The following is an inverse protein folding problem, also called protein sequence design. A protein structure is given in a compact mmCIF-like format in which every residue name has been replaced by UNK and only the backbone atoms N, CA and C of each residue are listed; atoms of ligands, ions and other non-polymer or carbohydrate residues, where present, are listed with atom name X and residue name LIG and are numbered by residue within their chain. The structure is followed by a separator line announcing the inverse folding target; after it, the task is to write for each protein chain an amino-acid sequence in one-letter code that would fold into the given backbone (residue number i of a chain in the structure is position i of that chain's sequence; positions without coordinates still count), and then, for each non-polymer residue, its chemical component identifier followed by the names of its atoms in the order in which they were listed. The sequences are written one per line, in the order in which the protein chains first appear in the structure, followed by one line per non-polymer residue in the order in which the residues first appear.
data_IF_377957583129
#
_entry.id   IF_377957583129
#
_cell.length_a   1.000
_cell.length_b   1.000
_cell.length_c   1.000
_cell.angle_alpha   90.00
_cell.angle_beta   90.00
_cell.angle_gamma   90.00
#
_symmetry.space_group_name_H-M   'P 1'
#
loop_
_entity.id
_entity.type
_entity.pdbx_description
1 polymer ?
#
# COMPACT_ATOMS: atom_id res chain seq x y z
N UNK A 1 4.96 42.93 31.64
CA UNK A 1 6.52 43.18 32.11
C UNK A 1 7.21 43.11 31.12
N UNK A 2 8.24 44.25 30.85
CA UNK A 2 9.60 44.57 29.76
C UNK A 2 9.95 43.09 29.64
N UNK A 3 9.93 42.74 27.68
CA UNK A 3 10.47 43.83 26.99
C UNK A 3 11.77 44.21 26.77
N UNK A 4 12.58 43.61 25.72
CA UNK A 4 13.86 44.77 25.10
C UNK A 4 14.84 43.49 25.07
N UNK A 5 15.08 43.33 23.45
CA UNK A 5 16.29 44.16 22.67
C UNK A 5 17.47 43.19 22.68
N UNK A 6 17.55 42.87 21.87
CA UNK A 6 18.87 43.56 20.92
C UNK A 6 18.83 43.63 19.53
N UNK A 7 19.85 44.22 18.73
CA UNK A 7 19.70 44.50 17.35
C UNK A 7 21.38 44.97 16.78
N UNK A 8 21.47 44.73 15.54
CA UNK A 8 22.52 45.91 14.83
C UNK A 8 24.04 45.04 15.08
N UNK A 9 25.06 45.32 14.23
CA UNK A 9 25.43 45.79 12.90
C UNK A 9 26.97 45.06 12.11
N UNK A 10 26.88 45.54 11.33
CA UNK A 10 26.92 46.33 10.29
C UNK A 10 27.79 45.67 8.94
N UNK A 11 27.74 46.69 7.81
CA UNK A 11 28.40 46.55 6.15
C UNK A 11 29.83 47.06 6.28
N UNK A 12 30.77 46.29 4.99
CA UNK A 12 31.73 47.09 4.52
C UNK A 12 31.49 46.43 3.18
N UNK A 13 31.60 47.41 1.54
CA UNK A 13 32.61 48.01 0.82
C UNK A 13 34.08 47.81 1.60
N UNK A 14 34.71 48.18 -0.20
CA UNK A 14 34.48 48.38 -0.79
C UNK A 14 35.95 47.96 -2.28
N UNK A 15 35.87 47.98 -3.35
CA UNK A 15 35.91 49.01 -4.37
C UNK A 15 35.83 48.37 -5.77
N UNK A 16 35.99 49.42 -6.64
CA UNK A 16 36.77 49.47 -8.01
C UNK A 16 37.58 50.32 -8.75
N UNK A 17 38.22 49.57 -9.75
CA UNK A 17 39.08 49.97 -11.03
C UNK A 17 38.70 49.99 -12.70
N UNK A 18 39.64 50.37 -13.36
CA UNK A 18 38.91 50.86 -14.55
C UNK A 18 40.05 50.80 -15.64
N UNK A 19 39.14 50.56 -16.58
CA UNK A 19 39.83 50.58 -18.24
C UNK A 19 40.92 49.82 -18.98
N UNK A 20 40.87 49.93 -20.18
CA UNK A 20 41.73 49.18 -21.67
C UNK A 20 41.61 48.76 -22.35
N UNK A 21 41.54 49.75 -23.50
CA UNK A 21 40.74 49.63 -24.38
C UNK A 21 41.65 49.47 -25.77
N UNK A 22 42.16 47.95 -25.84
CA UNK A 22 42.98 47.83 -27.54
C UNK A 22 42.35 47.26 -28.62
N UNK A 23 42.15 47.83 -29.74
CA UNK A 23 41.82 46.68 -30.83
C UNK A 23 43.09 46.22 -31.76
N UNK A 24 43.02 45.07 -31.66
CA UNK A 24 44.29 44.11 -32.51
C UNK A 24 43.06 43.21 -33.19
N UNK A 25 43.76 43.88 -34.95
CA UNK A 25 42.63 42.91 -35.83
C UNK A 25 43.85 42.11 -36.20
N UNK A 26 43.27 40.57 -35.79
CA UNK A 26 43.88 39.76 -36.52
C UNK A 26 42.77 39.15 -37.81
N UNK A 27 43.75 38.75 -39.25
CA UNK A 27 43.04 38.20 -39.99
C UNK A 27 42.46 36.55 -40.01
N UNK A 28 41.03 36.52 -40.10
CA UNK A 28 40.28 35.40 -40.37
C UNK A 28 41.07 34.26 -41.60
N UNK A 29 41.29 32.97 -41.12
CA UNK A 29 41.45 32.10 -41.86
C UNK A 29 39.94 31.10 -42.72
N UNK A 30 40.17 30.84 -43.21
CA UNK A 30 38.80 29.88 -44.10
C UNK A 30 38.50 29.03 -43.36
N UNK A 31 37.35 28.42 -42.56
CA UNK A 31 37.20 27.51 -42.49
C UNK A 31 37.27 26.41 -43.22
N UNK A 32 37.52 25.08 -42.63
CA UNK A 32 37.37 23.86 -44.04
C UNK A 32 35.54 23.46 -43.38
N UNK A 33 35.15 22.65 -44.29
CA UNK A 33 33.60 22.13 -44.12
C UNK A 33 33.56 21.46 -43.12
N UNK A 34 32.67 21.42 -41.89
CA UNK A 34 32.85 20.16 -40.90
C UNK A 34 31.96 18.96 -41.72
N UNK A 35 32.94 17.90 -41.82
CA UNK A 35 32.07 16.76 -42.22
C UNK A 35 30.95 16.48 -41.34
N UNK A 36 29.65 16.23 -41.70
CA UNK A 36 28.68 15.40 -41.04
C UNK A 36 28.79 14.10 -40.06
N UNK A 37 29.13 14.04 -38.82
CA UNK A 37 28.89 13.22 -38.29
C UNK A 37 27.48 11.91 -38.82
N UNK A 38 27.53 11.11 -38.74
CA UNK A 38 26.02 10.43 -38.87
C UNK A 38 25.41 10.26 -37.60
N UNK A 39 24.14 10.60 -37.36
CA UNK A 39 23.03 10.35 -36.79
C UNK A 39 23.06 9.34 -35.94
N UNK A 40 23.39 9.44 -34.71
CA UNK A 40 23.21 8.01 -33.85
C UNK A 40 21.93 7.08 -34.33
N UNK A 41 21.55 6.02 -33.90
CA UNK A 41 20.46 5.49 -34.21
C UNK A 41 19.08 5.84 -33.08
N UNK A 42 18.09 6.10 -33.51
CA UNK A 42 16.46 6.37 -32.58
C UNK A 42 17.06 4.87 -31.75
N UNK A 43 16.76 5.40 -30.22
CA UNK A 43 16.38 4.55 -29.27
C UNK A 43 15.00 3.62 -30.08
N UNK A 44 15.84 2.22 -29.72
CA UNK A 44 14.38 1.21 -30.25
C UNK A 44 13.12 1.43 -29.45
N UNK A 45 11.88 1.46 -30.42
CA UNK A 45 10.51 1.56 -29.53
C UNK A 45 10.08 0.89 -28.85
N UNK A 46 10.56 0.60 -27.69
CA UNK A 46 10.63 -1.13 -26.92
C UNK A 46 8.80 -0.53 -26.49
N UNK A 47 8.26 -1.17 -27.18
CA UNK A 47 6.65 -1.10 -26.87
C UNK A 47 6.77 -1.90 -25.52
N UNK A 48 6.18 -1.27 -24.28
CA UNK A 48 6.16 -2.06 -23.03
C UNK A 48 4.82 -2.58 -23.11
N UNK A 49 4.77 -4.00 -22.55
CA UNK A 49 3.87 -4.87 -23.05
C UNK A 49 2.83 -4.21 -21.49
N UNK A 50 2.05 -4.12 -21.67
CA UNK A 50 0.64 -3.48 -20.57
C UNK A 50 0.92 -4.51 -19.34
N UNK A 51 0.66 -4.28 -17.93
CA UNK A 51 1.08 -5.04 -17.03
C UNK A 51 -0.45 -5.69 -16.77
N UNK A 52 -0.64 -6.77 -16.34
CA UNK A 52 -1.64 -7.52 -15.79
C UNK A 52 -1.54 -7.96 -14.23
N UNK A 53 -2.78 -8.22 -13.90
CA UNK A 53 -3.40 -8.59 -12.59
C UNK A 53 -4.15 -9.49 -12.46
N UNK A 54 -3.29 -10.60 -11.57
CA UNK A 54 -4.09 -11.53 -10.90
C UNK A 54 -4.39 -11.80 -9.65
N UNK A 55 -5.65 -11.95 -9.16
CA UNK A 55 -6.03 -12.01 -7.62
C UNK A 55 -6.34 -13.36 -7.11
N UNK A 56 -5.72 -13.43 -6.27
CA UNK A 56 -5.86 -14.60 -5.16
C UNK A 56 -6.69 -14.29 -4.16
N UNK A 57 -7.64 -14.75 -3.79
CA UNK A 57 -8.36 -14.96 -2.39
C UNK A 57 -9.12 -15.99 -2.12
N UNK A 58 -8.68 -16.45 -1.01
CA UNK A 58 -9.24 -17.68 -0.16
C UNK A 58 -10.58 -18.11 -0.19
N UNK A 59 -11.39 -16.55 0.40
CA UNK A 59 -12.55 -16.44 0.35
C UNK A 59 -12.68 -17.36 2.00
N UNK A 60 -13.96 -18.06 1.75
CA UNK A 60 -14.56 -19.05 3.22
C UNK A 60 -13.07 -20.20 3.12
N UNK A 61 -12.67 -20.53 2.27
CA UNK A 61 -11.38 -22.07 2.54
C UNK A 61 -10.19 -21.08 3.01
N UNK A 62 -10.34 -19.65 3.86
CA UNK A 62 -9.53 -19.62 5.17
C UNK A 62 -10.03 -18.65 6.20
N UNK A 63 -9.26 -18.53 7.22
CA UNK A 63 -9.60 -17.98 8.30
C UNK A 63 -9.83 -16.08 8.34
N UNK A 64 -8.79 -15.81 6.89
CA UNK A 64 -9.63 -14.48 6.58
C UNK A 64 -9.30 -13.96 5.16
N UNK A 65 -10.59 -13.72 4.49
CA UNK A 65 -10.31 -13.49 2.99
C UNK A 65 -9.64 -12.41 2.71
N UNK A 66 -8.04 -12.24 2.59
CA UNK A 66 -7.62 -11.38 2.62
C UNK A 66 -6.80 -11.96 0.65
N UNK A 67 -6.92 -10.71 0.20
CA UNK A 67 -6.48 -10.56 -1.25
C UNK A 67 -4.75 -10.56 -1.46
N UNK A 68 -4.34 -11.24 -2.15
CA UNK A 68 -2.99 -11.36 -2.79
C UNK A 68 -3.24 -10.94 -4.35
N UNK A 69 -2.69 -9.81 -4.83
CA UNK A 69 -2.55 -9.64 -6.15
C UNK A 69 -1.14 -9.89 -6.71
N UNK A 70 -1.00 -10.78 -7.62
CA UNK A 70 0.05 -10.80 -8.44
C UNK A 70 0.24 -9.53 -9.96
N UNK A 71 1.01 -8.49 -9.38
CA UNK A 71 1.60 -7.63 -10.81
C UNK A 71 2.20 -8.10 -11.78
N UNK A 72 1.68 -8.32 -12.84
CA UNK A 72 2.60 -9.15 -13.92
C UNK A 72 2.69 -8.23 -14.90
N UNK A 73 4.05 -8.59 -15.94
CA UNK A 73 4.57 -7.73 -16.69
C UNK A 73 4.56 -9.06 -17.42
N UNK A 74 5.79 -8.63 -18.85
CA UNK A 74 6.68 -9.46 -19.78
C UNK A 74 7.45 -10.35 -19.60
N UNK A 75 8.16 -9.92 -18.34
CA UNK A 75 9.19 -11.07 -17.83
C UNK A 75 9.32 -11.12 -16.17
N UNK A 76 8.36 -10.06 -15.43
CA UNK A 76 8.66 -10.32 -14.15
C UNK A 76 7.71 -10.19 -13.80
N UNK A 77 7.29 -10.33 -12.04
CA UNK A 77 5.84 -10.26 -11.43
C UNK A 77 6.69 -9.75 -10.28
N UNK A 78 5.50 -8.72 -9.85
CA UNK A 78 5.77 -7.87 -8.20
C UNK A 78 4.36 -9.01 -7.44
N UNK A 79 4.29 -9.64 -6.28
CA UNK A 79 3.66 -9.54 -5.42
C UNK A 79 3.53 -8.73 -4.68
N UNK A 80 1.93 -8.30 -4.58
CA UNK A 80 1.47 -7.83 -3.27
C UNK A 80 0.51 -8.70 -2.09
N UNK A 81 1.13 -9.08 -1.13
CA UNK A 81 0.44 -9.70 0.23
C UNK A 81 1.05 -10.57 0.06
N UNK A 82 0.79 -11.37 1.13
CA UNK A 82 1.45 -12.80 1.05
C UNK A 82 0.82 -14.15 1.58
N UNK A 83 -0.59 -13.84 2.14
CA UNK A 83 -1.16 -14.61 3.01
C UNK A 83 -1.31 -15.40 4.18
N UNK A 84 -1.91 -15.49 4.81
CA UNK A 84 -2.21 -15.81 6.39
C UNK A 84 -1.53 -17.65 6.70
N UNK A 85 -1.65 -18.34 6.11
CA UNK A 85 -1.08 -19.52 6.35
C UNK A 85 -0.33 -20.31 4.93
N UNK A 86 0.61 -20.74 5.48
CA UNK A 86 1.82 -21.57 4.57
C UNK A 86 0.62 -22.43 3.58
N UNK A 87 -0.51 -22.50 3.75
CA UNK A 87 -1.22 -23.67 3.08
C UNK A 87 -1.78 -22.55 1.59
N UNK A 88 -2.05 -21.57 2.02
CA UNK A 88 -2.59 -20.28 0.80
C UNK A 88 -1.40 -19.93 0.30
N UNK A 89 -0.23 -19.72 0.97
CA UNK A 89 1.30 -19.19 0.37
C UNK A 89 1.36 -20.64 -0.19
N UNK A 90 1.69 -21.84 -0.42
CA UNK A 90 1.83 -22.83 -0.89
C UNK A 90 0.76 -22.38 -2.63
N UNK A 91 -0.08 -22.44 -2.53
CA UNK A 91 -1.42 -22.09 -3.61
C UNK A 91 -0.24 -20.98 -4.60
N UNK A 92 -0.26 -19.66 -3.73
CA UNK A 92 -0.17 -18.24 -4.39
C UNK A 92 1.27 -18.60 -4.59
N UNK A 93 2.61 -19.68 -4.66
CA UNK A 93 3.72 -19.54 -4.72
C UNK A 93 3.73 -20.75 -6.15
N UNK A 94 2.45 -21.59 -6.30
CA UNK A 94 2.15 -22.16 -7.58
C UNK A 94 1.56 -21.76 -8.97
N UNK A 95 1.06 -20.77 -8.27
CA UNK A 95 0.03 -19.52 -9.46
C UNK A 95 1.65 -18.50 -9.91
N UNK A 96 2.46 -18.39 -8.99
CA UNK A 96 3.14 -17.64 -9.41
C UNK A 96 4.68 -18.01 -10.35
N UNK A 97 4.33 -19.20 -9.90
CA UNK A 97 5.29 -20.75 -10.71
C UNK A 97 5.05 -20.40 -12.10
N UNK A 98 3.31 -21.12 -12.28
CA UNK A 98 3.04 -21.22 -13.77
C UNK A 98 2.66 -19.90 -14.41
N UNK A 99 3.52 -18.68 -13.79
CA UNK A 99 3.57 -17.35 -14.85
C UNK A 99 4.74 -17.65 -15.50
N UNK A 100 5.81 -18.62 -15.42
CA UNK A 100 7.01 -18.47 -15.94
C UNK A 100 7.68 -17.44 -16.02
N UNK A 101 7.32 -16.76 -15.56
CA UNK A 101 8.23 -15.17 -15.40
C UNK A 101 9.02 -15.08 -13.71
N UNK A 102 9.50 -13.85 -13.69
CA UNK A 102 10.94 -13.94 -12.30
C UNK A 102 9.88 -12.85 -11.46
N UNK A 103 9.94 -13.78 -10.25
CA UNK A 103 9.17 -13.06 -9.14
C UNK A 103 10.59 -12.23 -8.45
N UNK A 104 10.15 -10.87 -8.78
CA UNK A 104 11.22 -9.84 -8.21
C UNK A 104 11.12 -9.52 -6.96
N UNK A 105 9.68 -9.08 -6.38
CA UNK A 105 9.83 -8.42 -5.25
C UNK A 105 8.57 -8.71 -5.00
N UNK A 106 8.40 -9.33 -3.87
CA UNK A 106 7.29 -9.03 -2.58
C UNK A 106 6.64 -8.10 -1.29
N UNK A 107 5.76 -7.25 -2.18
CA UNK A 107 5.42 -5.84 -1.14
C UNK A 107 4.91 -6.27 -0.14
N UNK A 108 4.89 -6.23 1.00
CA UNK A 108 3.50 -5.72 2.12
C UNK A 108 3.40 -4.65 2.33
N UNK A 109 1.60 -4.44 2.11
CA UNK A 109 0.88 -3.25 2.32
C UNK A 109 0.28 -2.80 3.69
N UNK A 110 0.53 -3.83 4.97
CA UNK A 110 -0.29 -3.79 6.18
C UNK A 110 0.47 -4.66 7.01
N UNK A 111 0.42 -4.35 8.20
CA UNK A 111 1.26 -4.86 9.77
C UNK A 111 0.59 -5.91 10.27
N UNK A 112 -0.72 -6.28 9.73
CA UNK A 112 -1.39 -7.72 10.60
C UNK A 112 -0.71 -9.13 9.61
N UNK A 113 -1.13 -9.95 10.52
CA UNK A 113 -0.43 -11.21 10.42
C UNK A 113 -0.78 -11.89 8.94
N UNK A 114 -1.80 -11.80 8.43
CA UNK A 114 -2.65 -12.06 7.37
C UNK A 114 -1.67 -11.42 6.18
N UNK A 115 -1.43 -10.35 6.12
CA UNK A 115 -0.45 -9.91 5.16
C UNK A 115 1.09 -10.47 4.98
N UNK A 116 1.29 -10.87 6.17
CA UNK A 116 2.79 -11.56 5.94
C UNK A 116 3.14 -12.46 6.43
N UNK A 117 2.67 -13.43 7.12
CA UNK A 117 2.87 -14.74 7.50
C UNK A 117 3.19 -16.20 6.34
N UNK A 118 2.75 -15.86 5.37
CA UNK A 118 2.79 -16.49 4.17
C UNK A 118 4.36 -16.32 3.44
N UNK A 119 4.91 -15.37 4.20
CA UNK A 119 6.31 -15.01 4.03
C UNK A 119 7.28 -16.23 4.01
N UNK A 120 7.01 -16.56 5.15
CA UNK A 120 8.26 -17.84 5.23
C UNK A 120 8.29 -19.41 4.27
N UNK A 121 6.73 -19.55 3.72
CA UNK A 121 6.69 -20.42 2.74
C UNK A 121 7.14 -19.94 1.61
N UNK A 122 6.84 -17.99 0.81
CA UNK A 122 7.26 -17.69 0.10
C UNK A 122 8.95 -17.62 -0.20
N UNK A 123 9.08 -17.12 0.59
CA UNK A 123 11.29 -16.73 0.64
C UNK A 123 11.62 -17.93 0.39
N UNK A 124 10.79 -19.12 0.91
CA UNK A 124 12.02 -20.69 0.85
C UNK A 124 11.12 -20.99 -0.45
N UNK A 125 10.71 -20.56 -1.17
CA UNK A 125 9.87 -20.64 -3.10
C UNK A 125 10.64 -19.70 -3.94
N UNK A 126 10.91 -18.60 -3.54
CA UNK A 126 11.78 -17.77 -4.54
C UNK A 126 12.57 -17.36 -3.31
N UNK A 127 14.24 -17.71 -3.11
CA UNK A 127 15.12 -16.71 -2.15
C UNK A 127 15.48 -15.66 -2.86
N UNK A 128 15.43 -15.53 -4.44
CA UNK A 128 16.09 -14.03 -5.16
C UNK A 128 14.75 -12.98 -4.60
N UNK A 129 13.84 -13.15 -4.40
CA UNK A 129 12.64 -11.84 -4.98
C UNK A 129 12.74 -11.35 -3.74
N UNK A 130 12.54 -9.86 -3.63
CA UNK A 130 13.20 -8.73 -2.49
C UNK A 130 11.68 -8.63 -1.80
N UNK A 131 11.55 -8.95 -0.22
CA UNK A 131 10.49 -9.35 0.62
C UNK A 131 10.89 -7.38 1.48
N UNK A 132 9.50 -6.65 1.11
CA UNK A 132 9.72 -5.02 1.30
C UNK A 132 8.56 -4.46 1.71
N UNK A 133 8.33 -3.67 2.76
CA UNK A 133 7.45 -3.10 3.11
C UNK A 133 7.82 -1.69 3.42
N UNK A 134 7.32 -0.79 3.68
CA UNK A 134 7.24 0.74 4.66
C UNK A 134 7.87 0.49 5.71
N UNK A 135 8.70 1.75 6.10
CA UNK A 135 9.11 1.65 7.09
C UNK A 135 8.07 1.60 8.71
N UNK A 136 6.82 2.02 8.74
CA UNK A 136 5.69 2.44 9.06
C UNK A 136 5.15 0.72 9.22
N UNK A 137 4.78 0.03 8.25
CA UNK A 137 4.65 -1.49 8.24
C UNK A 137 5.76 -2.12 9.04
N UNK A 138 6.69 -2.08 8.65
CA UNK A 138 7.73 -2.90 9.73
C UNK A 138 7.70 -2.90 10.69
N UNK A 139 8.00 -1.22 11.38
CA UNK A 139 7.40 -1.29 12.67
C UNK A 139 6.24 -1.67 13.29
N UNK A 140 5.59 -1.93 13.04
CA UNK A 140 4.19 -2.47 13.17
C UNK A 140 4.26 -4.04 13.37
N UNK A 141 5.38 -4.70 12.55
CA UNK A 141 5.20 -6.21 12.50
C UNK A 141 6.63 -6.32 13.56
N UNK A 142 7.15 -5.43 13.67
CA UNK A 142 8.45 -5.77 14.81
C UNK A 142 7.73 -5.97 16.33
N UNK A 143 6.59 -4.72 16.18
CA UNK A 143 5.93 -3.95 17.57
C UNK A 143 5.04 -4.92 17.77
N UNK A 144 4.72 -6.70 16.98
CA UNK A 144 2.55 -6.89 17.36
C UNK A 144 3.66 -8.70 16.90
N UNK A 145 4.20 -8.73 15.70
CA UNK A 145 4.65 -9.87 15.54
C UNK A 145 4.80 -11.53 16.27
N UNK A 146 5.21 -11.63 17.49
CA UNK A 146 5.71 -12.49 18.30
C UNK A 146 4.53 -12.25 19.39
N UNK A 147 3.44 -11.87 19.29
CA UNK A 147 2.11 -11.81 19.99
C UNK A 147 1.17 -12.30 19.43
N UNK A 148 1.26 -11.69 17.82
CA UNK A 148 0.04 -12.56 16.72
C UNK A 148 0.61 -13.68 16.64
N UNK A 149 1.76 -14.12 16.58
CA UNK A 149 1.96 -15.57 16.51
C UNK A 149 1.74 -16.32 17.25
N UNK A 150 1.85 -15.90 19.02
CA UNK A 150 1.46 -16.92 19.96
C UNK A 150 -0.05 -16.54 20.21
N UNK A 151 -0.73 -15.77 19.55
CA UNK A 151 -2.22 -15.75 19.70
C UNK A 151 -2.91 -16.80 18.04
N UNK A 152 -1.79 -17.12 16.83
CA UNK A 152 -2.63 -17.73 15.56
C UNK A 152 -1.72 -18.62 15.38
N UNK A 153 -0.95 -19.12 16.25
CA UNK A 153 -0.12 -20.46 16.22
C UNK A 153 -0.48 -21.72 16.05
N UNK A 154 -1.57 -21.66 16.97
CA UNK A 154 -2.19 -23.10 17.81
C UNK A 154 -3.24 -23.19 16.46
N UNK A 155 -4.27 -22.11 16.07
CA UNK A 155 -4.96 -22.10 15.00
C UNK A 155 -4.62 -22.52 13.79
N UNK A 156 -3.74 -21.96 13.59
CA UNK A 156 -3.29 -22.88 11.91
C UNK A 156 -2.48 -23.99 12.05
N UNK A 157 -1.84 -24.29 13.51
CA UNK A 157 -1.46 -25.77 13.80
C UNK A 157 0.42 -25.75 12.71
N UNK A 158 0.07 -26.72 11.72
CA UNK A 158 1.33 -27.25 10.99
C UNK A 158 1.19 -26.12 9.15
N UNK A 159 0.01 -25.33 9.16
CA UNK A 159 0.34 -24.22 8.39
C UNK A 159 0.96 -22.96 9.01
N UNK A 160 1.13 -23.01 10.38
CA UNK A 160 1.84 -21.96 10.93
C UNK A 160 3.13 -21.41 10.18
N UNK A 161 3.36 -20.27 10.28
CA UNK A 161 5.08 -19.80 9.64
C UNK A 161 5.91 -20.61 10.91
N UNK A 162 7.26 -20.95 10.21
CA UNK A 162 8.19 -21.49 11.28
C UNK A 162 9.03 -20.86 11.47
N UNK A 163 9.13 -19.43 10.83
CA UNK A 163 10.33 -18.49 10.94
C UNK A 163 9.01 -16.67 11.11
N UNK A 164 9.12 -16.11 11.77
CA UNK A 164 8.63 -14.73 11.22
C UNK A 164 9.29 -13.90 10.02
N UNK A 165 9.17 -13.69 9.31
CA UNK A 165 9.95 -13.02 8.20
C UNK A 165 9.35 -11.65 8.28
N UNK A 166 10.52 -10.78 8.25
CA UNK A 166 9.89 -9.16 8.83
C UNK A 166 10.92 -9.03 6.97
N UNK A 167 9.95 -7.85 6.46
CA UNK A 167 10.29 -7.41 5.23
C UNK A 167 11.30 -6.15 5.26
N UNK A 168 12.31 -5.84 4.38
CA UNK A 168 12.93 -4.87 4.44
C UNK A 168 12.38 -3.68 3.70
N UNK A 169 13.17 -2.49 4.48
CA UNK A 169 12.58 -1.12 4.05
C UNK A 169 12.42 -0.50 2.73
N UNK A 170 11.24 -0.50 1.96
CA UNK A 170 11.22 0.01 0.63
C UNK A 170 11.69 1.57 0.60
N UNK A 171 12.71 1.96 -0.32
CA UNK A 171 13.16 3.08 -0.69
C UNK A 171 12.37 3.96 -1.70
N UNK A 172 11.97 5.20 -0.89
CA UNK A 172 11.25 5.64 -1.61
C UNK A 172 9.41 5.29 -2.04
N UNK A 173 8.41 5.52 -2.80
CA UNK A 173 7.17 5.87 -2.37
C UNK A 173 6.69 4.72 -3.52
N UNK A 174 7.61 4.06 -4.28
CA UNK A 174 6.98 3.16 -5.39
C UNK A 174 7.93 1.77 -5.42
N UNK A 175 7.41 0.82 -6.29
CA UNK A 175 7.76 -0.52 -6.97
C UNK A 175 7.64 0.01 -8.31
N UNK A 176 8.34 -1.22 -8.97
CA UNK A 176 8.38 -1.92 -10.33
C UNK A 176 8.45 -2.96 -10.67
N UNK A 177 7.96 -2.74 -11.68
CA UNK A 177 7.45 -4.32 -12.79
C UNK A 177 7.48 -4.34 -14.35
N UNK A 178 9.34 -5.06 -14.33
CA UNK A 178 9.41 -4.30 -16.10
C UNK A 178 9.67 -3.30 -16.38
N UNK A 179 10.27 -2.44 -15.71
CA UNK A 179 10.44 -0.83 -15.65
C UNK A 179 8.96 -0.02 -15.30
N UNK A 180 7.65 -0.56 -15.21
CA UNK A 180 6.79 0.34 -15.13
C UNK A 180 6.78 0.51 -13.57
N UNK A 181 5.46 1.71 -13.53
CA UNK A 181 5.93 1.85 -11.91
C UNK A 181 4.72 1.78 -11.19
N UNK A 182 4.78 1.33 -10.21
CA UNK A 182 3.93 1.10 -9.18
C UNK A 182 3.94 2.34 -8.14
N UNK A 183 2.84 3.22 -7.73
CA UNK A 183 2.80 4.18 -6.84
C UNK A 183 2.42 3.32 -5.23
N UNK A 184 2.90 3.89 -4.46
CA UNK A 184 2.43 3.88 -3.03
C UNK A 184 1.24 4.82 -2.47
N UNK A 185 0.37 4.76 -1.72
CA UNK A 185 -0.52 6.08 -1.80
C UNK A 185 -0.58 6.05 -0.12
N UNK A 186 -0.47 7.13 0.45
CA UNK A 186 -1.21 7.40 1.36
C UNK A 186 0.25 7.79 2.74
N UNK A 187 1.43 7.52 2.39
CA UNK A 187 2.65 7.52 2.64
C UNK A 187 3.05 9.19 3.22
N UNK A 188 1.99 10.00 2.89
CA UNK A 188 2.02 11.66 3.35
C UNK A 188 0.44 12.28 3.91
N UNK A 189 -0.12 11.35 4.13
CA UNK A 189 -1.15 11.56 5.07
C UNK A 189 -1.15 11.31 6.32
N UNK A 190 -2.18 11.10 7.22
CA UNK A 190 -2.18 11.16 8.49
C UNK A 190 -2.00 9.86 9.07
N UNK A 191 -2.49 9.09 7.97
CA UNK A 191 -2.47 7.05 8.63
C UNK A 191 -1.45 6.94 7.31
N UNK A 192 -0.11 6.90 7.51
CA UNK A 192 1.29 6.24 6.72
C UNK A 192 1.75 4.56 6.89
N UNK A 193 0.63 4.13 7.69
CA UNK A 193 0.75 2.92 8.01
C UNK A 193 -0.46 1.94 7.03
N UNK A 194 -1.30 3.01 6.53
CA UNK A 194 -2.47 2.36 5.80
C UNK A 194 -2.28 2.35 4.30
N UNK A 195 -1.52 2.47 3.71
CA UNK A 195 -1.25 2.90 2.15
C UNK A 195 -1.83 2.11 1.31
N UNK A 196 -2.09 2.11 0.09
CA UNK A 196 -2.75 1.09 -0.72
C UNK A 196 -1.36 0.97 -2.32
N UNK A 197 -1.49 0.46 -3.67
CA UNK A 197 -0.92 -0.14 -4.37
C UNK A 197 -1.84 0.83 -6.03
N UNK A 198 -0.88 1.98 -6.44
CA UNK A 198 -1.29 2.41 -7.56
C UNK A 198 -1.08 1.73 -8.93
N UNK A 199 -1.36 1.12 -9.80
CA UNK A 199 -1.21 1.11 -11.35
C UNK A 199 -1.23 1.91 -12.02
N UNK A 200 -0.76 2.87 -12.26
CA UNK A 200 -1.04 4.01 -13.41
C UNK A 200 -1.50 3.63 -15.35
N UNK A 201 -0.30 2.47 -15.38
CA UNK A 201 -0.25 2.46 -16.87
C UNK A 201 -1.38 1.13 -17.06
N UNK A 202 -2.36 0.97 -16.00
CA UNK A 202 -3.73 0.16 -16.10
C UNK A 202 -5.17 0.38 -15.20
N UNK A 203 -4.79 1.75 -14.92
CA UNK A 203 -5.55 2.74 -13.40
C UNK A 203 -6.17 1.39 -12.44
N UNK A 204 -5.50 0.51 -12.05
CA UNK A 204 -5.78 -0.11 -10.84
C UNK A 204 -5.25 0.32 -9.69
N UNK A 205 -5.96 0.02 -8.66
CA UNK A 205 -5.54 0.38 -7.29
C UNK A 205 -5.80 -1.18 -6.70
N UNK A 206 -4.88 -1.77 -5.89
CA UNK A 206 -4.65 -3.12 -5.02
C UNK A 206 -4.07 -3.05 -3.54
N UNK A 207 -4.39 -3.87 -3.18
CA UNK A 207 -3.62 -4.00 -1.55
C UNK A 207 -4.21 -3.10 -0.78
N UNK A 208 -3.23 -3.51 0.45
CA UNK A 208 -3.74 -2.41 1.27
C UNK A 208 -5.26 -2.78 2.16
N UNK A 209 -4.86 -2.62 3.75
CA UNK A 209 -6.22 -2.10 4.53
C UNK A 209 -7.36 -1.32 4.45
N UNK A 210 -7.23 -0.34 3.47
CA UNK A 210 -8.27 0.87 3.19
C UNK A 210 -9.55 0.68 2.06
N UNK A 211 -9.47 -0.66 1.83
CA UNK A 211 -10.39 -1.20 0.95
C UNK A 211 -10.96 -2.64 1.34
N UNK A 212 -12.31 -2.45 1.41
CA UNK A 212 -13.00 -4.33 1.76
C UNK A 212 -14.22 -3.97 1.01
N UNK A 213 -14.62 -5.59 1.25
CA UNK A 213 -15.67 -5.57 0.56
C UNK A 213 -16.27 -6.69 0.94
N UNK A 214 -17.92 -6.92 0.87
CA UNK A 214 -18.60 -7.78 1.24
C UNK A 214 -18.56 -8.68 3.01
N UNK A 215 -17.89 -8.17 3.75
CA UNK A 215 -18.17 -8.73 5.01
C UNK A 215 -18.07 -7.44 6.06
N UNK A 216 -18.49 -7.49 7.43
CA UNK A 216 -18.33 -6.24 8.43
C UNK A 216 -16.72 -5.76 8.65
N UNK A 217 -16.91 -4.63 8.23
CA UNK A 217 -14.72 -3.54 8.08
C UNK A 217 -14.51 -4.05 9.56
N UNK A 218 -13.24 -4.21 9.44
CA UNK A 218 -12.54 -4.30 10.71
C UNK A 218 -12.38 -2.37 11.49
N UNK A 219 -13.31 -2.34 12.45
CA UNK A 219 -13.09 -0.58 12.91
C UNK A 219 -12.64 -0.93 14.22
N UNK A 220 -11.83 -1.68 14.77
CA UNK A 220 -11.19 -1.54 16.14
C UNK A 220 -10.26 -1.23 15.87
N UNK A 221 -9.22 -0.58 15.15
CA UNK A 221 -8.23 0.05 14.72
C UNK A 221 -7.81 1.91 14.75
N UNK A 222 -9.38 1.75 14.15
CA UNK A 222 -9.73 3.40 13.96
C UNK A 222 -10.49 3.83 15.06
N UNK A 223 -10.12 3.68 16.28
CA UNK A 223 -11.03 4.02 17.68
C UNK A 223 -11.88 5.70 18.04
N UNK A 224 -11.58 6.50 17.00
CA UNK A 224 -11.45 8.09 16.78
C UNK A 224 -12.39 8.39 15.58
N UNK A 225 -13.69 9.75 15.52
CA UNK A 225 -13.75 10.26 14.43
C UNK A 225 -12.83 10.66 13.39
N UNK A 226 -11.58 11.02 14.24
CA UNK A 226 -10.52 11.73 13.65
C UNK A 226 -10.27 10.66 12.12
N UNK A 227 -9.98 9.50 13.32
CA UNK A 227 -9.74 8.20 12.22
C UNK A 227 -10.17 7.83 11.20
N UNK A 228 -11.56 8.32 11.10
CA UNK A 228 -12.63 7.34 10.42
C UNK A 228 -12.47 8.29 9.10
N UNK A 229 -12.45 9.85 9.52
CA UNK A 229 -12.86 11.20 8.60
C UNK A 229 -11.00 10.87 7.30
N UNK A 230 -10.61 10.46 8.79
CA UNK A 230 -8.87 10.44 7.51
C UNK A 230 -8.96 9.09 6.61
N UNK A 231 -9.71 8.18 6.94
CA UNK A 231 -9.88 7.12 6.19
C UNK A 231 -10.87 7.14 5.30
N UNK A 232 -11.75 7.97 5.15
CA UNK A 232 -13.09 8.84 4.35
C UNK A 232 -11.75 9.82 3.25
N UNK A 233 -11.52 10.60 3.87
CA UNK A 233 -10.08 10.98 3.13
C UNK A 233 -9.06 10.34 2.38
N UNK A 234 -8.80 9.17 2.65
CA UNK A 234 -7.84 8.48 2.08
C UNK A 234 -8.87 7.62 0.81
N UNK A 235 -10.23 7.20 0.98
CA UNK A 235 -11.00 6.77 0.35
C UNK A 235 -11.41 7.68 -1.11
N UNK A 236 -11.29 9.13 -0.56
CA UNK A 236 -11.82 9.97 -1.37
C UNK A 236 -10.28 10.34 -2.56
N UNK A 237 -9.31 10.35 -1.76
CA UNK A 237 -7.60 10.18 -2.38
C UNK A 237 -8.07 9.45 -3.84
N UNK A 238 -7.78 8.03 -3.32
CA UNK A 238 -8.21 6.78 -4.13
C UNK A 238 -9.00 7.04 -5.19
N UNK A 239 -10.40 7.68 -5.39
CA UNK A 239 -11.12 7.51 -5.56
C UNK A 239 -11.12 8.97 -6.82
N UNK A 240 -10.32 9.61 -6.54
CA UNK A 240 -9.44 11.00 -7.07
C UNK A 240 -8.52 10.93 -8.16
N UNK A 241 -7.87 9.23 -8.02
CA UNK A 241 -6.99 8.96 -9.11
C UNK A 241 -7.14 8.34 -10.66
N UNK A 242 -8.95 8.04 -10.60
CA UNK A 242 -9.94 7.77 -11.57
C UNK A 242 -9.60 6.93 -11.77
N UNK A 243 -9.63 5.26 -11.06
CA UNK A 243 -9.43 3.85 -11.33
C UNK A 243 -10.52 3.75 -12.09
N UNK A 244 -10.05 2.42 -13.07
CA UNK A 244 -10.90 1.57 -13.77
C UNK A 244 -11.26 0.36 -12.48
N UNK A 245 -10.41 -0.18 -12.08
CA UNK A 245 -10.49 -1.24 -11.18
C UNK A 245 -9.64 -1.17 -9.75
N UNK A 246 -10.40 -1.24 -8.65
CA UNK A 246 -9.89 -1.06 -6.88
C UNK A 246 -10.07 -2.92 -6.77
N UNK A 247 -9.16 -3.20 -6.45
CA UNK A 247 -8.87 -4.45 -5.62
C UNK A 247 -9.42 -4.44 -4.15
N UNK A 248 -9.52 -4.95 -3.80
CA UNK A 248 -9.73 -5.09 -1.82
C UNK A 248 -8.85 -5.42 -1.14
N UNK A 249 -8.26 -4.89 -0.45
CA UNK A 249 -7.13 -5.65 0.53
C UNK A 249 -7.94 -7.00 1.55
N UNK A 250 -9.46 -6.92 1.57
CA UNK A 250 -10.05 -8.39 1.86
C UNK A 250 -11.40 -8.12 0.90
N UNK A 251 -11.96 -9.20 0.68
CA UNK A 251 -13.62 -9.14 0.15
C UNK A 251 -14.09 -10.71 0.43
N UNK A 252 -15.24 -10.67 0.88
CA UNK A 252 -16.07 -11.80 0.79
C UNK A 252 -17.13 -12.00 0.03
N UNK A 253 -16.79 -13.11 -1.04
CA UNK A 253 -17.69 -13.31 -1.87
C UNK A 253 -17.41 -12.70 -3.55
N UNK A 254 -18.17 -12.12 -4.08
CA UNK A 254 -17.82 -11.84 -5.13
C UNK A 254 -16.91 -10.69 -5.17
N UNK A 255 -15.81 -10.08 -6.13
CA UNK A 255 -14.93 -8.73 -5.70
C UNK A 255 -15.74 -8.20 -6.52
N UNK A 256 -15.73 -6.63 -6.02
CA UNK A 256 -16.96 -5.52 -6.90
C UNK A 256 -16.11 -4.88 -8.02
N UNK A 257 -17.28 -4.56 -9.04
CA UNK A 257 -16.48 -4.15 -9.95
C UNK A 257 -16.24 -2.65 -10.08
N UNK A 258 -14.98 -2.38 -11.19
CA UNK A 258 -14.77 -0.91 -11.20
C UNK A 258 -14.18 -0.27 -9.37
N UNK A 259 -14.92 0.77 -9.18
CA UNK A 259 -14.78 1.35 -7.87
C UNK A 259 -15.61 0.76 -6.54
N UNK A 260 -16.53 0.02 -6.72
CA UNK A 260 -17.83 0.23 -5.98
C UNK A 260 -17.27 -0.26 -4.48
N UNK A 261 -16.20 -1.39 -4.22
CA UNK A 261 -15.57 -1.30 -2.95
C UNK A 261 -14.87 -0.19 -1.99
N UNK A 262 -15.06 1.13 -2.85
CA UNK A 262 -14.15 2.70 -2.34
C UNK A 262 -15.76 2.72 -1.41
N UNK A 263 -16.49 2.92 -2.44
CA UNK A 263 -18.22 3.36 -1.55
C UNK A 263 -18.81 2.39 -0.73
N UNK A 264 -18.59 0.81 -0.93
CA UNK A 264 -19.18 0.13 0.18
C UNK A 264 -18.11 0.24 1.56
N UNK A 265 -16.90 0.85 1.55
CA UNK A 265 -16.02 0.81 2.88
C UNK A 265 -16.38 2.32 3.27
N UNK A 266 -16.29 3.44 2.21
CA UNK A 266 -17.01 4.76 2.78
C UNK A 266 -18.53 4.65 3.49
N UNK A 267 -19.43 3.81 3.16
CA UNK A 267 -20.77 4.09 3.02
C UNK A 267 -20.88 2.77 4.82
N UNK A 268 -19.96 2.08 5.14
CA UNK A 268 -19.90 1.14 5.92
C UNK A 268 -19.30 2.22 7.46
N UNK A 269 -18.22 2.66 7.00
CA UNK A 269 -17.40 3.49 7.94
C UNK A 269 -18.90 4.85 8.39
N UNK A 270 -20.01 5.14 7.41
CA UNK A 270 -20.72 6.31 7.99
C UNK A 270 -21.74 5.97 8.73
N UNK A 271 -22.02 4.46 8.69
CA UNK A 271 -23.19 4.12 9.14
C UNK A 271 -22.48 2.97 10.63
N UNK A 272 -21.50 2.96 10.30
CA UNK A 272 -21.01 2.71 11.61
C UNK A 272 -20.70 4.13 12.75
N UNK A 273 -20.53 4.88 12.21
CA UNK A 273 -20.38 6.43 13.05
C UNK A 273 -21.81 6.53 13.30
N UNK A 274 -22.61 6.81 12.55
CA UNK A 274 -24.31 6.77 13.00
C UNK A 274 -25.06 5.92 14.02
N UNK A 275 -24.83 4.89 13.81
CA UNK A 275 -25.02 3.72 14.80
C UNK A 275 -24.54 4.14 16.17
N UNK A 276 -22.68 4.50 16.40
CA UNK A 276 -22.19 4.08 17.54
C UNK A 276 -22.49 5.42 17.99
N UNK A 277 -23.34 6.44 17.53
CA UNK A 277 -23.70 7.48 18.27
C UNK A 277 -25.22 7.85 18.99
N UNK A 278 -25.62 6.37 18.50
CA UNK A 278 -27.04 6.27 18.85
C UNK A 278 -27.29 4.92 20.21
N UNK A 279 -26.10 3.81 19.84
CA UNK A 279 -26.26 2.80 20.37
C UNK A 279 -25.49 2.68 22.06
N UNK A 280 -26.54 2.43 22.89
CA UNK A 280 -26.08 2.31 24.10
C UNK A 280 -24.68 1.97 24.81
N UNK A 281 -24.35 0.39 23.84
CA UNK A 281 -23.56 -0.45 24.02
C UNK A 281 -23.33 -1.57 22.86
N UNK A 282 -22.15 -2.17 23.17
CA UNK A 282 -21.35 -2.67 22.06
C UNK A 282 -22.43 -3.97 21.24
N UNK A 283 -23.23 -4.62 22.18
CA UNK A 283 -24.68 -5.59 21.80
C UNK A 283 -25.36 -4.86 20.94
N UNK A 284 -25.52 -3.24 21.71
CA UNK A 284 -26.68 -2.53 20.71
C UNK A 284 -26.13 -2.10 19.23
N UNK A 285 -24.98 -1.70 19.04
CA UNK A 285 -24.37 -1.51 17.80
C UNK A 285 -23.69 -2.51 17.12
N UNK A 286 -23.95 -3.80 17.61
CA UNK A 286 -23.46 -5.11 16.70
C UNK A 286 -25.36 -5.25 15.88
N UNK A 287 -25.57 -5.02 17.09
CA UNK A 287 -27.22 -5.19 16.44
C UNK A 287 -27.62 -4.70 15.37
N UNK A 288 -27.34 -3.29 15.34
CA UNK A 288 -27.99 -2.01 14.40
C UNK A 288 -27.32 -2.07 12.95
N UNK A 289 -25.72 -2.53 13.02
CA UNK A 289 -24.89 -3.09 11.93
C UNK A 289 -25.31 -4.44 11.54
N UNK A 290 -25.80 -5.18 11.91
CA UNK A 290 -26.20 -5.95 11.56
C UNK A 290 -27.62 -6.16 11.01
N UNK A 291 -28.59 -5.09 11.67
CA UNK A 291 -29.77 -4.37 10.74
C UNK A 291 -29.61 -3.88 9.30
N UNK A 292 -28.75 -2.72 9.20
CA UNK A 292 -27.99 -2.35 8.03
C UNK A 292 -27.44 -3.11 7.05
N UNK A 293 -26.47 -4.48 7.42
CA UNK A 293 -26.22 -4.95 6.39
C UNK A 293 -26.29 -6.30 6.91
N UNK A 294 -27.30 -6.78 6.68
CA UNK A 294 -27.78 -8.32 7.36
C UNK A 294 -27.14 -9.30 6.45
N UNK A 295 -26.60 -9.08 5.35
CA UNK A 295 -25.98 -10.40 4.58
C UNK A 295 -24.30 -10.72 4.55
N UNK A 296 -23.23 -9.85 5.17
CA UNK A 296 -22.03 -9.43 5.35
C UNK A 296 -21.71 -10.51 6.39
N UNK A 297 -20.39 -11.21 6.17
CA UNK A 297 -19.59 -11.89 6.54
C UNK A 297 -19.10 -10.95 8.11
N UNK A 298 -17.94 -11.19 8.69
CA UNK A 298 -16.99 -10.80 9.69
C UNK A 298 -17.78 -11.13 10.83
N UNK A 299 -18.95 -11.56 11.33
CA UNK A 299 -19.68 -11.15 12.85
C UNK A 299 -18.66 -11.41 13.81
N UNK A 300 -17.80 -11.84 13.85
CA UNK A 300 -16.93 -11.63 14.99
C UNK A 300 -15.90 -10.23 15.35
N UNK A 301 -15.26 -9.61 13.67
CA UNK A 301 -14.91 -8.66 13.68
C UNK A 301 -15.61 -7.42 14.09
N UNK A 302 -16.86 -7.50 13.23
CA UNK A 302 -18.06 -6.82 13.97
C UNK A 302 -18.64 -6.70 15.66
N UNK A 303 -18.37 -7.88 16.16
CA UNK A 303 -18.93 -8.30 17.68
C UNK A 303 -17.48 -7.40 18.50
N UNK A 304 -16.15 -7.72 18.17
CA UNK A 304 -15.27 -7.09 18.69
C UNK A 304 -15.39 -5.69 17.88
N UNK A 305 -15.17 -4.77 17.29
CA UNK A 305 -15.55 -3.53 16.66
C UNK A 305 -16.01 -2.57 17.52
N UNK A 306 -17.18 -3.73 17.71
CA UNK A 306 -18.67 -2.47 18.28
C UNK A 306 -17.74 -2.81 19.79
N UNK A 307 -17.47 -3.02 20.81
CA UNK A 307 -16.97 -3.19 22.16
C UNK A 307 -16.06 -2.15 21.96
N UNK A 308 -15.33 -2.61 21.05
CA UNK A 308 -14.10 -1.81 21.23
C UNK A 308 -14.75 0.24 20.67
N UNK A 309 -15.08 0.53 19.88
CA UNK A 309 -16.17 1.45 19.16
C UNK A 309 -16.96 2.29 21.14
N UNK A 310 -17.38 1.03 21.49
CA UNK A 310 -18.02 1.77 23.04
C UNK A 310 -17.23 1.58 24.46
N UNK A 311 -16.05 1.43 23.71
CA UNK A 311 -15.17 1.49 24.73
C UNK A 311 -15.42 0.43 26.65
N UNK A 312 -15.64 -1.18 25.87
CA UNK A 312 -15.99 -2.20 26.52
C UNK A 312 -15.09 -2.84 26.06
N UNK A 313 -14.05 -3.13 25.59
CA UNK A 313 -12.75 -3.53 25.13
C UNK A 313 -11.81 -2.65 24.79
N UNK A 314 -10.90 -2.91 25.49
CA UNK A 314 -9.46 -2.03 24.71
C UNK A 314 -8.78 -2.95 23.70
N UNK A 315 -8.41 -2.40 23.01
CA UNK A 315 -7.66 -2.56 21.56
C UNK A 315 -6.67 -1.91 21.29
N UNK A 316 -4.81 -2.58 21.04
CA UNK A 316 -3.46 -2.23 21.52
C UNK A 316 -2.93 -2.59 19.63
#
# INVERSE_FOLDING_TARGET
MKQHYYTLSACALAAALLAGCERSSTASAPAAPAASAPAAPAPADTQQVALTTEVFNPGEQAIFAVSSVLVQGKSEVLLIDAQFSAEQARKLADKIKATGKRLTTIYISHGDPDFYFGLDTLQAAFPEAKIVATPQTIAHIEATKDAKLKVWGPQLGENAPKQLVVPQPLQGDSLQVDGQALQLIGLDGPTPDRTVVWIPSIKTVAGGIPVLAGEHVWMADTQTPQSHSDWLAMLARIKALNPEVVIPGHFAGVMPAGTAALDFTADYIRAFDEETAKAKDGAALEAAMKQRFPNLGGLESLALSAKVAKGEMQWH
#
